data_IF_735214255503
#
_entry.id   IF_735214255503
#
_cell.length_a   1.000
_cell.length_b   1.000
_cell.length_c   1.000
_cell.angle_alpha   90.00
_cell.angle_beta   90.00
_cell.angle_gamma   90.00
#
_symmetry.space_group_name_H-M   'P 1'
#
loop_
_entity.id
_entity.type
_entity.pdbx_description
1 polymer ?
#
# COMPACT_ATOMS: atom_id res chain seq x y z
N UNK A 1 -8.36 -1.96 14.12
CA UNK A 1 -7.78 -0.97 12.94
C UNK A 1 -6.19 -0.88 13.15
N UNK A 2 -4.93 -1.16 12.58
CA UNK A 2 -3.73 -1.00 12.40
C UNK A 2 -3.21 0.17 11.59
N UNK A 3 -3.03 1.41 12.17
CA UNK A 3 -2.42 2.00 11.62
C UNK A 3 -0.67 2.14 11.24
N UNK A 4 -0.36 2.17 9.62
CA UNK A 4 1.16 2.03 9.34
C UNK A 4 1.36 2.93 8.17
N UNK A 5 2.53 2.96 8.35
CA UNK A 5 3.42 3.87 7.30
C UNK A 5 4.47 3.11 6.39
N UNK A 6 4.20 3.53 5.47
CA UNK A 6 4.75 2.67 3.93
C UNK A 6 6.11 3.43 4.06
N UNK A 7 7.43 3.33 4.74
CA UNK A 7 8.67 3.69 4.68
C UNK A 7 9.58 3.37 3.77
N UNK A 8 10.62 3.97 2.84
CA UNK A 8 11.37 3.32 2.09
C UNK A 8 13.13 4.15 2.59
N UNK A 9 14.25 3.43 2.35
CA UNK A 9 15.31 4.26 2.56
C UNK A 9 16.42 4.36 1.22
N UNK A 10 16.62 5.51 0.69
CA UNK A 10 17.72 5.89 -0.59
C UNK A 10 18.52 6.43 0.36
N UNK A 11 20.14 6.23 -0.38
CA UNK A 11 21.38 7.22 -0.43
C UNK A 11 21.07 8.14 -1.82
N UNK A 12 20.93 9.39 -0.99
CA UNK A 12 21.05 10.57 -1.33
C UNK A 12 22.43 11.57 -0.91
N UNK A 13 23.40 11.65 -2.12
CA UNK A 13 24.41 12.76 -1.71
C UNK A 13 25.65 11.95 -0.65
N UNK A 14 25.33 10.71 -0.84
CA UNK A 14 26.04 9.71 0.39
C UNK A 14 25.22 9.28 1.92
N UNK A 15 23.92 10.09 2.00
CA UNK A 15 23.58 10.04 3.39
C UNK A 15 22.54 9.03 3.33
N UNK A 16 22.04 8.29 4.00
CA UNK A 16 20.74 7.65 3.81
C UNK A 16 19.71 8.60 4.63
N UNK A 17 18.56 8.42 3.33
CA UNK A 17 17.07 9.39 4.12
C UNK A 17 16.30 8.78 3.49
N UNK A 18 15.19 8.96 4.79
CA UNK A 18 14.16 8.19 5.02
C UNK A 18 12.88 8.61 4.10
N UNK A 19 12.17 8.09 3.50
CA UNK A 19 10.75 8.68 3.11
C UNK A 19 9.80 7.97 3.39
N UNK A 20 8.52 8.38 3.61
CA UNK A 20 7.27 7.64 4.00
C UNK A 20 6.07 8.06 2.42
N UNK A 21 5.78 7.17 2.16
CA UNK A 21 4.90 7.33 1.27
C UNK A 21 3.71 8.11 1.75
N UNK A 22 3.20 9.06 0.98
CA UNK A 22 2.00 10.74 1.32
C UNK A 22 1.57 10.56 0.50
N UNK A 23 0.52 10.92 0.52
CA UNK A 23 -0.59 11.79 -0.51
C UNK A 23 -1.56 12.41 -0.20
N UNK A 24 -2.26 13.68 -0.39
CA UNK A 24 -3.29 14.82 0.22
C UNK A 24 -4.90 14.25 -0.07
N UNK A 25 -4.99 13.45 -1.37
CA UNK A 25 -6.35 13.03 -1.03
C UNK A 25 -7.38 13.63 -2.25
N UNK A 26 -7.73 14.34 -0.96
CA UNK A 26 -8.61 15.75 -1.55
C UNK A 26 -7.74 17.00 -3.00
N UNK A 27 -8.19 17.15 -3.81
CA UNK A 27 -7.15 18.30 -4.68
C UNK A 27 -6.25 17.49 -5.23
N UNK A 28 -5.49 16.52 -4.97
CA UNK A 28 -4.53 15.57 -5.40
C UNK A 28 -4.48 14.13 -4.86
N UNK A 29 -4.45 13.53 -5.76
CA UNK A 29 -5.00 12.04 -5.56
C UNK A 29 -3.40 10.85 -6.16
N UNK A 30 -2.44 12.01 -6.10
CA UNK A 30 -1.08 11.19 -6.76
C UNK A 30 -0.43 11.07 -5.01
N UNK A 31 -0.06 10.02 -4.90
CA UNK A 31 1.03 9.48 -4.29
C UNK A 31 2.66 10.45 -4.25
N UNK A 32 3.56 10.62 -2.95
CA UNK A 32 4.71 11.29 -3.52
C UNK A 32 5.27 10.71 -1.87
N UNK A 33 6.79 11.36 -1.73
CA UNK A 33 7.59 11.16 -1.24
C UNK A 33 7.69 12.41 0.49
N UNK A 34 7.45 11.93 1.50
CA UNK A 34 7.69 12.94 2.72
C UNK A 34 8.74 12.32 3.12
N UNK A 35 9.92 13.50 3.26
CA UNK A 35 11.20 13.10 3.89
C UNK A 35 11.27 13.27 5.54
N UNK A 36 11.29 11.75 6.23
CA UNK A 36 11.02 11.87 7.83
C UNK A 36 12.70 11.77 7.95
N UNK A 37 13.99 12.03 7.27
CA UNK A 37 15.00 11.92 7.87
C UNK A 37 15.24 12.98 8.37
N UNK A 38 15.08 14.45 8.19
CA UNK A 38 15.29 15.73 9.21
C UNK A 38 14.11 15.86 10.39
N UNK A 39 13.67 15.17 10.49
CA UNK A 39 12.33 15.44 11.69
C UNK A 39 13.29 16.34 12.76
N UNK A 40 14.25 16.28 13.63
CA UNK A 40 14.68 16.87 14.34
C UNK A 40 14.82 18.41 14.06
N UNK A 41 14.99 19.07 12.74
CA UNK A 41 14.76 20.18 12.36
C UNK A 41 13.62 20.66 11.88
N UNK A 42 13.38 19.82 11.14
CA UNK A 42 11.68 20.01 10.52
C UNK A 42 10.97 18.65 10.53
N UNK A 43 9.70 18.61 11.28
CA UNK A 43 9.12 17.99 11.31
C UNK A 43 7.55 17.60 10.27
N UNK A 44 8.35 16.19 10.07
CA UNK A 44 7.57 15.75 9.01
C UNK A 44 5.77 15.85 8.77
N UNK A 45 5.06 16.07 7.86
CA UNK A 45 3.82 16.24 7.86
C UNK A 45 3.29 14.04 7.72
N UNK A 46 3.17 13.49 9.25
CA UNK A 46 2.68 12.19 9.24
C UNK A 46 1.13 11.87 9.04
N UNK A 47 0.36 12.94 9.11
CA UNK A 47 -1.24 12.90 8.79
C UNK A 47 -1.48 12.42 7.86
N UNK A 48 -0.86 12.87 6.46
CA UNK A 48 -0.87 12.19 4.91
C UNK A 48 -0.18 11.27 4.87
N UNK A 49 0.66 10.58 5.96
CA UNK A 49 1.57 9.37 5.43
C UNK A 49 0.65 7.99 5.83
N UNK A 50 -0.20 8.43 6.71
CA UNK A 50 -0.96 7.39 7.26
C UNK A 50 -1.77 6.73 6.38
N UNK A 51 -2.02 5.20 6.72
CA UNK A 51 -2.85 3.91 6.06
C UNK A 51 -3.42 3.11 7.07
N UNK A 52 -4.33 2.64 7.26
CA UNK A 52 -5.27 1.96 7.51
C UNK A 52 -4.83 0.24 6.87
N UNK A 53 -4.82 -0.50 7.48
CA UNK A 53 -4.74 -1.95 6.99
C UNK A 53 -6.61 -2.51 7.37
N UNK A 54 -7.32 -2.35 5.68
CA UNK A 54 -8.35 -2.47 5.80
C UNK A 54 -9.03 -3.60 6.01
N UNK A 55 -7.88 -4.88 5.00
CA UNK A 55 -7.91 -6.01 4.70
C UNK A 55 -7.03 -7.04 4.41
N UNK A 56 -6.80 -7.82 4.60
CA UNK A 56 -5.73 -8.69 4.27
C UNK A 56 -6.48 -10.35 3.81
N UNK A 57 -6.40 -10.68 2.41
CA UNK A 57 -6.42 -12.37 1.92
C UNK A 57 -6.04 -13.09 1.48
N UNK A 58 -5.24 -13.84 1.58
CA UNK A 58 -5.05 -15.20 0.91
C UNK A 58 -5.76 -14.61 -0.74
N UNK A 59 -4.59 -14.80 -1.64
CA UNK A 59 -4.72 -14.09 -3.34
C UNK A 59 -6.31 -14.95 -3.87
N UNK A 60 -6.18 -16.36 -3.38
CA UNK A 60 -7.61 -17.23 -3.71
C UNK A 60 -8.78 -16.91 -3.24
N UNK A 61 -8.63 -16.09 -2.21
CA UNK A 61 -9.56 -15.77 -1.09
C UNK A 61 -10.36 -13.70 -1.89
N UNK A 62 -9.29 -13.57 -2.52
CA UNK A 62 -9.67 -12.36 -3.04
C UNK A 62 -10.31 -12.08 -4.77
N UNK A 63 -9.73 -13.42 -5.12
CA UNK A 63 -10.17 -13.83 -6.16
C UNK A 63 -11.78 -13.94 -6.57
N UNK A 64 -11.99 -14.93 -5.68
CA UNK A 64 -13.61 -15.19 -5.35
C UNK A 64 -14.30 -14.13 -4.76
N UNK A 65 -13.63 -13.36 -3.99
CA UNK A 65 -14.07 -11.74 -3.65
C UNK A 65 -14.53 -11.33 -5.00
N UNK A 66 -13.26 -10.69 -5.59
CA UNK A 66 -13.81 -10.15 -7.02
C UNK A 66 -14.11 -10.76 -7.90
N UNK A 67 -14.61 -11.61 -8.28
CA UNK A 67 -15.81 -12.47 -8.84
C UNK A 67 -17.21 -12.09 -8.00
N UNK A 68 -17.20 -11.81 -7.03
CA UNK A 68 -18.51 -12.22 -6.31
C UNK A 68 -19.17 -10.63 -6.23
N UNK A 69 -18.48 -9.69 -6.31
CA UNK A 69 -18.90 -8.14 -6.22
C UNK A 69 -19.61 -7.99 -7.71
N UNK A 70 -19.91 -9.02 -8.37
CA UNK A 70 -21.36 -8.95 -9.71
C UNK A 70 -22.48 -8.72 -9.00
N UNK A 71 -22.75 -9.03 -7.74
CA UNK A 71 -23.83 -9.40 -7.23
C UNK A 71 -24.61 -8.65 -5.94
N UNK A 72 -23.16 -8.74 -4.88
CA UNK A 72 -23.95 -7.94 -3.42
C UNK A 72 -22.47 -7.64 -3.15
N UNK A 73 -21.80 -6.50 -3.36
CA UNK A 73 -20.75 -6.18 -2.65
C UNK A 73 -20.65 -5.09 -1.89
N UNK A 74 -22.09 -5.17 -0.72
CA UNK A 74 -21.55 -4.43 0.16
C UNK A 74 -21.78 -5.03 1.62
N UNK A 75 -21.83 -6.48 2.22
CA UNK A 75 -22.01 -6.72 2.94
C UNK A 75 -21.30 -7.77 3.83
N UNK A 76 -20.41 -8.65 2.45
CA UNK A 76 -19.49 -9.83 2.94
C UNK A 76 -18.15 -9.81 3.55
N UNK A 77 -17.83 -8.14 3.79
CA UNK A 77 -15.95 -7.92 4.56
C UNK A 77 -15.83 -7.87 5.57
N UNK A 78 -17.34 -8.43 6.56
CA UNK A 78 -17.16 -8.03 8.03
C UNK A 78 -16.20 -9.33 8.82
N UNK A 79 -15.13 -9.34 8.37
CA UNK A 79 -14.44 -10.12 9.31
C UNK A 79 -13.48 -9.65 10.43
N UNK A 80 -14.19 -8.54 10.92
CA UNK A 80 -13.56 -7.86 12.45
C UNK A 80 -12.70 -9.20 13.09
N UNK A 81 -11.80 -8.68 13.45
CA UNK A 81 -10.56 -9.97 14.46
C UNK A 81 -9.08 -9.31 13.79
N UNK A 82 -8.34 -9.03 14.82
CA UNK A 82 -6.91 -8.71 14.76
C UNK A 82 -6.54 -9.69 13.30
N UNK A 83 -6.55 -8.62 12.33
CA UNK A 83 -6.16 -9.40 10.88
C UNK A 83 -4.36 -9.88 11.25
N UNK A 84 -4.15 -11.36 11.18
CA UNK A 84 -2.42 -11.15 11.36
C UNK A 84 -1.93 -11.51 10.18
N UNK A 85 -0.90 -10.13 9.58
CA UNK A 85 -0.71 -10.29 8.22
C UNK A 85 0.37 -11.50 7.94
N UNK A 86 0.34 -12.01 6.83
CA UNK A 86 0.79 -12.90 6.18
C UNK A 86 1.63 -12.60 4.88
N UNK A 87 2.67 -13.15 4.69
CA UNK A 87 3.42 -12.97 3.34
C UNK A 87 2.85 -14.06 2.49
N UNK A 88 2.32 -13.25 0.92
CA UNK A 88 1.39 -13.70 0.31
C UNK A 88 0.22 -13.53 0.09
N UNK A 89 -0.47 -12.39 1.36
CA UNK A 89 -1.73 -11.94 1.55
C UNK A 89 -1.24 -11.15 0.48
N UNK A 90 -2.82 -10.80 -0.29
CA UNK A 90 -3.41 -9.63 -0.38
C UNK A 90 -3.61 -8.59 0.29
N UNK A 91 -3.41 -7.53 0.57
CA UNK A 91 -4.07 -6.36 1.49
C UNK A 91 -4.00 -4.95 0.47
N UNK A 92 -5.48 -4.44 1.47
CA UNK A 92 -6.17 -2.93 1.16
C UNK A 92 -5.72 -2.11 1.84
N UNK A 93 -5.20 -0.74 1.53
CA UNK A 93 -4.74 0.28 2.57
C UNK A 93 -5.55 1.27 2.28
N UNK A 94 -6.56 1.27 2.96
CA UNK A 94 -7.01 3.05 3.46
C UNK A 94 -6.12 4.13 3.69
N UNK A 95 -6.20 5.28 2.70
CA UNK A 95 -5.50 6.74 3.55
C UNK A 95 -6.56 7.31 4.78
N UNK A 96 -5.56 7.28 5.72
CA UNK A 96 -6.23 7.31 6.91
C UNK A 96 -7.04 8.87 6.65
N UNK A 97 -6.67 10.16 6.26
CA UNK A 97 -7.13 11.23 6.01
C UNK A 97 -8.17 11.82 5.24
N UNK A 98 -7.76 10.85 4.38
CA UNK A 98 -9.01 10.98 3.51
C UNK A 98 -10.34 10.37 2.84
N UNK A 99 -9.99 8.60 3.59
CA UNK A 99 -10.42 7.61 3.81
C UNK A 99 -11.05 6.92 2.07
N UNK A 100 -9.78 7.31 1.23
CA UNK A 100 -9.50 6.58 0.11
C UNK A 100 -8.47 5.65 0.13
N UNK A 101 -8.91 4.62 -1.00
CA UNK A 101 -7.31 3.88 -0.91
C UNK A 101 -6.50 3.60 -1.91
N UNK A 102 -5.10 3.40 -1.73
CA UNK A 102 -4.16 3.48 -2.18
C UNK A 102 -3.73 2.64 -3.50
N UNK A 103 -3.67 2.98 -4.87
CA UNK A 103 -4.30 2.18 -5.98
C UNK A 103 -2.84 2.30 -6.73
N UNK A 104 -2.82 1.36 -7.81
CA UNK A 104 -2.02 1.67 -9.07
C UNK A 104 -2.84 2.34 -10.02
N UNK A 105 -2.51 3.26 -10.68
CA UNK A 105 -2.90 4.10 -11.35
C UNK A 105 -2.66 3.94 -13.35
N UNK A 106 -3.55 4.23 -14.01
CA UNK A 106 -3.51 3.77 -15.07
C UNK A 106 -2.59 4.25 -16.16
N UNK A 107 -2.58 5.89 -15.51
CA UNK A 107 -1.15 6.81 -15.71
C UNK A 107 -0.50 6.79 -15.68
N UNK A 108 0.18 7.29 -16.56
CA UNK A 108 2.02 7.09 -16.15
C UNK A 108 2.15 8.85 -16.32
N UNK A 109 3.58 9.45 -15.54
CA UNK A 109 4.12 10.53 -15.71
C UNK A 109 5.17 10.13 -15.94
N UNK A 110 6.21 8.87 -15.32
CA UNK A 110 7.56 9.02 -15.66
C UNK A 110 8.15 8.70 -17.46
N UNK A 111 9.20 9.98 -18.45
CA UNK A 111 9.55 10.23 -19.07
C UNK A 111 10.19 9.31 -19.19
N UNK A 112 11.13 8.35 -18.54
CA UNK A 112 12.31 7.56 -18.72
C UNK A 112 11.79 6.58 -18.29
N UNK A 113 10.72 5.54 -17.30
CA UNK A 113 10.10 3.97 -17.84
C UNK A 113 8.58 4.23 -18.00
N UNK A 114 8.90 3.52 -19.41
CA UNK A 114 7.36 3.47 -20.08
C UNK A 114 6.80 2.27 -19.58
N UNK A 115 7.21 1.68 -18.93
CA UNK A 115 6.10 0.50 -17.74
C UNK A 115 5.60 1.04 -16.79
N UNK A 116 6.30 2.32 -16.15
CA UNK A 116 5.63 3.01 -14.62
C UNK A 116 4.38 3.44 -15.05
N UNK A 117 3.93 2.66 -13.63
CA UNK A 117 2.46 3.32 -12.94
C UNK A 117 2.28 4.41 -11.92
N UNK A 118 1.87 5.92 -12.00
CA UNK A 118 1.92 6.37 -10.94
C UNK A 118 0.54 5.75 -10.10
N UNK A 119 1.04 5.74 -8.96
CA UNK A 119 0.39 5.23 -7.47
C UNK A 119 -0.33 6.82 -7.02
N UNK A 120 -1.43 6.41 -6.39
CA UNK A 120 -2.17 7.31 -5.98
C UNK A 120 -3.14 6.91 -5.35
N UNK A 121 -4.01 7.53 -5.17
CA UNK A 121 -5.53 7.06 -3.97
C UNK A 121 -6.89 7.06 -5.39
N UNK A 122 -7.80 6.33 -4.65
CA UNK A 122 -9.13 5.73 -5.38
C UNK A 122 -10.23 6.14 -4.07
N UNK A 123 -11.26 6.55 -4.47
CA UNK A 123 -12.44 6.58 -3.39
C UNK A 123 -12.69 5.50 -3.30
N UNK A 124 -13.33 4.11 -3.80
CA UNK A 124 -13.45 2.91 -3.91
C UNK A 124 -12.93 2.09 -3.69
N UNK A 125 -12.71 1.38 -3.17
CA UNK A 125 -12.08 -0.13 -3.48
C UNK A 125 -12.03 -1.11 -4.56
N UNK A 126 -13.04 -0.81 -5.79
CA UNK A 126 -13.50 -1.50 -6.52
C UNK A 126 -12.15 -2.75 -7.58
N UNK A 127 -12.31 -3.43 -7.86
CA UNK A 127 -11.82 -4.31 -8.75
C UNK A 127 -10.01 -4.29 -7.93
N UNK A 128 -9.42 -4.98 -8.52
CA UNK A 128 -7.70 -5.41 -8.53
C UNK A 128 -6.70 -4.06 -8.18
N UNK A 129 -6.90 -3.08 -8.69
CA UNK A 129 -6.48 -1.65 -8.55
C UNK A 129 -5.69 -1.41 -7.36
N UNK A 130 -6.66 -1.53 -6.72
CA UNK A 130 -6.42 -1.26 -5.13
C UNK A 130 -5.50 -2.28 -4.09
N UNK A 131 -5.60 -3.55 -4.72
CA UNK A 131 -4.81 -4.39 -3.84
C UNK A 131 -3.48 -4.07 -4.01
N UNK A 132 -2.87 -5.20 -3.26
CA UNK A 132 -1.35 -4.82 -3.08
C UNK A 132 -0.92 -6.69 -2.34
N UNK A 133 -0.21 -7.42 -3.10
CA UNK A 133 0.51 -8.78 -2.30
C UNK A 133 2.09 -8.58 -1.97
N UNK A 134 2.16 -9.07 -0.42
CA UNK A 134 2.97 -8.67 0.21
C UNK A 134 4.10 -9.83 0.27
N UNK A 135 5.17 -9.70 0.12
CA UNK A 135 6.48 -10.74 -0.45
C UNK A 135 8.00 -10.64 0.21
N UNK A 136 8.42 -11.32 1.16
CA UNK A 136 9.41 -10.87 1.81
C UNK A 136 10.34 -10.95 1.04
N UNK A 137 11.46 -9.43 1.48
CA UNK A 137 12.21 -8.95 0.70
C UNK A 137 13.50 -9.93 0.67
N UNK A 138 13.72 -11.22 1.85
CA UNK A 138 15.04 -11.97 2.43
C UNK A 138 14.55 -13.19 2.03
N UNK A 139 15.64 -13.81 1.90
CA UNK A 139 15.19 -15.63 2.26
C UNK A 139 15.37 -16.17 4.13
N UNK A 140 15.05 -14.80 4.76
CA UNK A 140 14.62 -14.81 6.23
C UNK A 140 13.23 -15.36 6.32
N UNK A 141 12.70 -15.07 5.59
CA UNK A 141 11.13 -15.02 5.47
C UNK A 141 10.35 -15.69 4.78
N UNK A 142 9.32 -16.56 4.44
CA UNK A 142 8.85 -17.52 3.86
C UNK A 142 7.81 -17.30 3.29
N UNK A 143 6.63 -17.41 2.33
CA UNK A 143 5.16 -17.35 2.01
C UNK A 143 4.21 -17.67 3.35
N UNK A 144 3.31 -17.07 3.35
CA UNK A 144 2.66 -17.89 4.78
C UNK A 144 2.89 -17.65 5.89
N UNK A 145 4.62 -17.09 6.16
CA UNK A 145 5.23 -17.03 7.17
C UNK A 145 4.28 -15.29 8.05
N UNK A 146 3.80 -14.93 9.48
CA UNK A 146 3.14 -13.92 10.15
C UNK A 146 4.51 -12.62 9.42
N UNK A 147 4.23 -11.63 8.84
CA UNK A 147 5.00 -10.39 8.68
C UNK A 147 5.09 -9.65 10.18
N UNK A 148 6.45 -9.58 10.80
CA UNK A 148 6.43 -9.05 11.99
C UNK A 148 7.02 -7.36 11.63
N UNK A 149 6.88 -6.74 12.77
CA UNK A 149 7.23 -4.91 12.99
C UNK A 149 8.52 -4.79 11.97
N UNK A 150 8.84 -3.90 11.58
CA UNK A 150 10.37 -3.54 10.91
C UNK A 150 10.89 -4.81 9.99
N UNK A 151 9.91 -5.70 9.63
CA UNK A 151 10.27 -6.77 8.20
C UNK A 151 10.51 -6.01 6.76
N UNK A 152 11.36 -6.33 6.07
CA UNK A 152 11.70 -5.36 4.91
C UNK A 152 10.44 -6.12 3.83
N UNK A 153 9.78 -5.27 2.93
CA UNK A 153 9.20 -6.07 2.44
C UNK A 153 8.83 -5.89 1.24
N UNK A 154 8.54 -6.56 0.00
CA UNK A 154 8.21 -6.04 -1.27
C UNK A 154 6.68 -6.14 -1.41
N UNK A 155 6.21 -4.78 -1.89
CA UNK A 155 4.93 -5.00 -2.62
C UNK A 155 4.78 -5.02 -3.96
N UNK A 156 3.96 -5.64 -4.57
CA UNK A 156 3.21 -6.15 -5.89
C UNK A 156 2.00 -5.68 -6.08
N UNK A 157 1.42 -4.79 -7.06
CA UNK A 157 0.01 -4.57 -7.35
C UNK A 157 -0.56 -5.63 -8.22
N UNK A 158 -2.15 -5.86 -7.91
CA UNK A 158 -2.68 -7.07 -8.15
C UNK A 158 -3.04 -7.05 -10.05
N UNK A 159 -3.09 -5.37 -10.10
CA UNK A 159 -3.84 -5.19 -11.42
C UNK A 159 -2.99 -4.91 -12.71
N UNK A 160 -1.26 -4.61 -11.49
CA UNK A 160 -0.34 -4.55 -13.07
C UNK A 160 0.78 -5.42 -12.99
N UNK A 161 0.76 -6.20 -11.78
CA UNK A 161 2.08 -7.16 -11.48
C UNK A 161 3.17 -6.54 -11.06
N UNK A 162 3.09 -5.12 -10.54
CA UNK A 162 4.41 -4.09 -10.77
C UNK A 162 4.80 -3.87 -9.55
N UNK A 163 5.91 -3.75 -9.30
CA UNK A 163 6.71 -3.55 -7.73
C UNK A 163 6.09 -2.21 -7.67
N UNK A 164 5.82 -1.26 -6.21
CA UNK A 164 6.12 -0.19 -5.78
C UNK A 164 7.04 0.48 -5.44
#
# INVERSE_FOLDING_TARGET
DDEVVLQCVSSIHKEQRKFCLAAEGLGNRLCFLEPTSEAKYVPPDLCICNFVLEQSLSVRALQEMLTNTGDNASEGAAQGGHRTLLYGHAILLRHSFSEMYLTCLTSSRSQTDKLAFDVGLRENAAGEACWWTIHPASKQRSEGEKVRIGDDLILVSVSSERYL
#
